data_IF_553898300280
#
_entry.id   IF_553898300280
#
_cell.length_a   1.000
_cell.length_b   1.000
_cell.length_c   1.000
_cell.angle_alpha   90.00
_cell.angle_beta   90.00
_cell.angle_gamma   90.00
#
_symmetry.space_group_name_H-M   'P 1'
#
loop_
_entity.id
_entity.type
_entity.pdbx_description
1 polymer ?
#
# COMPACT_ATOMS: atom_id res chain seq x y z
N UNK A 1 1.93 4.30 -21.24
CA UNK A 1 2.59 3.80 -19.90
C UNK A 1 2.22 2.49 -20.21
N UNK A 2 3.67 2.40 -20.31
CA UNK A 2 3.52 0.93 -20.30
C UNK A 2 4.49 0.32 -19.37
N UNK A 3 3.98 -0.47 -18.14
CA UNK A 3 4.84 -0.81 -16.80
C UNK A 3 5.32 -1.86 -17.11
N UNK A 4 6.26 -2.08 -17.49
CA UNK A 4 7.15 -3.47 -17.79
C UNK A 4 7.43 -4.38 -16.38
N UNK A 5 6.73 -5.62 -15.98
CA UNK A 5 7.03 -6.59 -14.81
C UNK A 5 7.82 -7.11 -15.41
N UNK A 6 8.68 -7.51 -14.28
CA UNK A 6 9.67 -8.79 -14.36
C UNK A 6 8.82 -10.23 -13.91
N UNK A 7 9.64 -11.11 -14.79
CA UNK A 7 8.58 -12.37 -14.46
C UNK A 7 8.74 -13.23 -15.47
N UNK A 8 8.69 -15.24 -15.50
CA UNK A 8 8.87 -16.05 -16.52
C UNK A 8 7.14 -16.15 -16.90
N UNK A 9 6.12 -15.91 -15.65
CA UNK A 9 4.74 -16.16 -15.86
C UNK A 9 3.84 -14.84 -15.85
N UNK A 10 2.68 -14.68 -16.17
CA UNK A 10 1.84 -13.94 -15.99
C UNK A 10 1.43 -13.58 -14.53
N UNK A 11 1.61 -14.86 -13.73
CA UNK A 11 1.55 -14.68 -12.70
C UNK A 11 2.76 -14.12 -11.90
N UNK A 12 3.95 -14.32 -11.89
CA UNK A 12 5.14 -13.94 -11.40
C UNK A 12 5.37 -12.43 -11.54
N UNK A 13 5.12 -12.08 -13.12
CA UNK A 13 4.67 -10.17 -13.42
C UNK A 13 3.54 -8.98 -12.79
N UNK A 14 2.28 -10.15 -12.28
CA UNK A 14 1.44 -9.89 -11.53
C UNK A 14 1.73 -9.04 -9.88
N UNK A 15 2.56 -10.11 -9.19
CA UNK A 15 2.91 -10.40 -8.41
C UNK A 15 4.44 -9.00 -8.30
N UNK A 16 5.33 -8.78 -9.76
CA UNK A 16 5.88 -7.91 -9.73
C UNK A 16 5.21 -6.41 -9.43
N UNK A 17 4.10 -6.26 -10.40
CA UNK A 17 3.29 -4.92 -10.25
C UNK A 17 2.72 -4.91 -9.11
N UNK A 18 2.19 -5.79 -8.16
CA UNK A 18 1.60 -5.68 -6.82
C UNK A 18 2.96 -5.05 -5.65
N UNK A 19 3.90 -5.44 -6.03
CA UNK A 19 5.17 -5.23 -5.07
C UNK A 19 5.21 -3.12 -5.59
N UNK A 20 5.66 -3.50 -6.50
CA UNK A 20 5.96 -2.01 -7.46
C UNK A 20 5.01 -0.54 -6.64
N UNK A 21 3.21 -1.40 -6.68
CA UNK A 21 2.47 -0.70 -6.93
C UNK A 21 2.65 -0.16 -5.47
N UNK A 22 2.35 -0.84 -4.32
CA UNK A 22 3.02 -0.77 -2.81
C UNK A 22 4.26 0.47 -2.68
N UNK A 23 5.13 -0.11 -2.79
CA UNK A 23 6.57 0.87 -2.83
C UNK A 23 6.27 2.51 -3.56
N UNK A 24 5.67 2.53 -4.67
CA UNK A 24 4.75 3.62 -5.19
C UNK A 24 4.03 4.34 -3.86
N UNK A 25 2.75 3.28 -3.33
CA UNK A 25 2.24 3.92 -2.51
C UNK A 25 2.90 4.72 -1.37
N UNK A 26 4.19 3.95 -0.73
CA UNK A 26 4.74 3.99 0.18
C UNK A 26 5.68 5.60 0.12
N UNK A 27 6.14 5.44 -1.35
CA UNK A 27 6.79 7.11 -1.81
C UNK A 27 6.39 8.01 -1.83
N UNK A 28 4.87 7.77 -1.85
CA UNK A 28 4.04 9.24 -2.46
C UNK A 28 3.71 9.68 -0.72
N UNK A 29 3.02 8.51 0.08
CA UNK A 29 3.47 8.90 1.80
C UNK A 29 4.22 9.39 2.24
N UNK A 30 5.32 9.76 1.74
CA UNK A 30 6.81 10.08 2.18
C UNK A 30 6.78 11.70 2.08
N UNK A 31 6.30 11.47 0.31
CA UNK A 31 6.68 12.99 -0.16
C UNK A 31 5.93 13.80 -0.07
N UNK A 32 4.40 13.47 0.29
CA UNK A 32 3.33 14.23 1.07
C UNK A 32 3.13 14.65 2.66
N UNK A 33 4.63 13.96 3.10
CA UNK A 33 4.48 14.29 5.02
C UNK A 33 3.45 13.37 5.47
N UNK A 34 2.98 12.65 4.94
CA UNK A 34 2.10 11.52 5.22
C UNK A 34 3.24 9.82 6.38
N UNK A 35 2.70 9.62 7.11
CA UNK A 35 2.67 8.52 7.74
C UNK A 35 2.69 7.24 6.50
N UNK A 36 3.28 6.79 5.71
CA UNK A 36 2.76 5.77 4.89
C UNK A 36 2.61 4.59 5.57
N UNK A 37 2.63 4.17 6.52
CA UNK A 37 2.28 3.09 7.27
C UNK A 37 1.07 3.08 8.11
N UNK A 38 0.17 4.61 7.99
CA UNK A 38 -0.98 4.71 8.83
C UNK A 38 -1.99 4.85 7.78
N UNK A 39 -3.00 4.01 8.58
CA UNK A 39 -3.86 3.41 7.70
C UNK A 39 -5.44 3.98 8.17
N UNK A 40 -5.32 5.13 8.37
CA UNK A 40 -6.30 6.36 9.05
C UNK A 40 -7.71 5.43 9.14
N UNK A 41 -8.30 4.59 7.99
CA UNK A 41 -9.91 4.30 8.49
C UNK A 41 -9.45 2.91 9.93
N UNK A 42 -8.68 2.17 9.67
CA UNK A 42 -8.07 1.53 10.66
C UNK A 42 -7.81 2.02 12.27
N UNK A 43 -7.10 2.42 11.91
CA UNK A 43 -6.74 3.59 13.51
C UNK A 43 -7.65 4.12 13.45
N UNK A 44 -8.69 4.63 12.86
CA UNK A 44 -10.33 5.16 13.84
C UNK A 44 -11.19 3.97 14.37
N UNK A 45 -10.87 3.15 13.40
CA UNK A 45 -12.06 1.58 13.51
C UNK A 45 -11.45 1.29 15.05
N UNK A 46 -10.44 1.09 15.40
CA UNK A 46 -9.20 0.72 16.74
C UNK A 46 -9.99 1.67 17.45
N UNK A 47 -9.68 3.22 17.49
CA UNK A 47 -10.78 3.67 18.57
C UNK A 47 -12.03 3.80 19.00
N UNK A 48 -12.92 3.76 17.82
CA UNK A 48 -13.67 3.01 18.14
C UNK A 48 -14.59 2.14 18.79
N UNK A 49 -13.69 0.60 18.62
CA UNK A 49 -14.21 -0.43 19.03
C UNK A 49 -13.47 -0.03 20.92
N UNK A 50 -12.45 0.55 20.98
CA UNK A 50 -11.72 1.03 22.41
C UNK A 50 -12.56 1.63 23.23
N UNK A 51 -13.44 2.50 22.65
CA UNK A 51 -14.60 3.19 22.99
C UNK A 51 -15.92 2.47 23.88
N UNK A 52 -16.21 1.45 22.53
CA UNK A 52 -17.59 0.65 23.18
C UNK A 52 -16.72 -0.75 24.26
N UNK A 53 -16.07 -0.64 24.28
CA UNK A 53 -15.38 -2.12 25.50
C UNK A 53 -15.03 -1.47 26.75
#
# INVERSE_FOLDING_TARGET
>A
WNLVGEGSSLLETLLYHCMVMDWLSLALGVLHGKNPASIGPIDSLKGHLGSVQ
#
